data_IF_051354285775
#
_entry.id   IF_051354285775
#
_cell.length_a   1.000
_cell.length_b   1.000
_cell.length_c   1.000
_cell.angle_alpha   90.00
_cell.angle_beta   90.00
_cell.angle_gamma   90.00
#
_symmetry.space_group_name_H-M   'P 1'
#
loop_
_entity.id
_entity.type
_entity.pdbx_description
1 polymer ?
#
# COMPACT_ATOMS: atom_id res chain seq x y z
N UNK A 1 1.19 20.74 -20.15
CA UNK A 1 0.75 19.59 -21.08
C UNK A 1 -1.06 20.03 -21.58
N UNK A 2 -1.30 19.59 -22.91
CA UNK A 2 -2.71 20.25 -23.30
C UNK A 2 -3.71 18.37 -24.02
N UNK A 3 -3.95 18.08 -23.75
CA UNK A 3 -4.40 16.84 -23.98
C UNK A 3 -5.87 16.93 -24.38
N UNK A 4 -6.56 16.69 -25.63
CA UNK A 4 -8.09 16.60 -25.95
C UNK A 4 -8.58 15.63 -25.70
N UNK A 5 -9.12 15.94 -24.44
CA UNK A 5 -9.95 15.31 -22.87
C UNK A 5 -11.29 14.48 -23.20
N UNK A 6 -11.58 15.55 -24.26
CA UNK A 6 -13.17 15.15 -24.52
C UNK A 6 -12.92 14.18 -25.90
N UNK A 7 -11.96 14.04 -26.67
CA UNK A 7 -11.89 13.51 -27.28
C UNK A 7 -11.32 11.85 -26.66
N UNK A 8 -10.67 11.91 -25.91
CA UNK A 8 -10.07 10.59 -24.98
C UNK A 8 -11.37 10.33 -24.15
N UNK A 9 -11.80 10.94 -23.60
CA UNK A 9 -13.13 10.78 -23.11
C UNK A 9 -14.18 9.89 -23.50
N UNK A 10 -14.11 10.03 -25.15
CA UNK A 10 -14.76 9.30 -26.30
C UNK A 10 -14.59 8.09 -26.25
N UNK A 11 -13.21 8.12 -26.90
CA UNK A 11 -12.37 6.97 -26.48
C UNK A 11 -12.27 5.85 -25.81
N UNK A 12 -12.27 6.34 -24.61
CA UNK A 12 -11.65 5.36 -23.52
C UNK A 12 -13.29 5.16 -22.83
N UNK A 13 -14.23 5.65 -23.27
CA UNK A 13 -15.37 5.98 -22.50
C UNK A 13 -15.54 6.18 -20.93
N UNK A 14 -14.62 7.30 -20.01
CA UNK A 14 -14.71 7.57 -18.65
C UNK A 14 -15.27 9.09 -18.60
N UNK A 15 -15.08 9.42 -17.72
CA UNK A 15 -15.63 11.09 -17.35
C UNK A 15 -14.39 12.10 -17.48
N UNK A 16 -14.80 13.30 -18.89
CA UNK A 16 -13.71 13.95 -18.80
C UNK A 16 -12.98 14.45 -17.87
N UNK A 17 -13.82 14.86 -16.29
CA UNK A 17 -12.94 15.32 -15.07
C UNK A 17 -11.81 14.40 -14.84
N UNK A 18 -12.24 13.29 -14.72
CA UNK A 18 -11.41 11.88 -14.21
C UNK A 18 -9.76 11.93 -15.07
N UNK A 19 -10.03 11.99 -16.27
CA UNK A 19 -9.08 11.61 -17.03
C UNK A 19 -7.72 12.67 -17.65
N UNK A 20 -7.94 14.10 -16.96
CA UNK A 20 -6.93 14.73 -16.88
C UNK A 20 -6.23 14.27 -15.80
N UNK A 21 -6.50 14.29 -14.76
CA UNK A 21 -5.59 13.41 -13.62
C UNK A 21 -5.05 12.28 -13.90
N UNK A 22 -5.59 11.69 -14.46
CA UNK A 22 -5.06 10.62 -15.07
C UNK A 22 -3.96 10.30 -15.95
N UNK A 23 -3.82 11.61 -16.89
CA UNK A 23 -2.58 12.02 -18.12
C UNK A 23 -1.64 12.72 -17.25
N UNK A 24 -1.92 13.47 -15.96
CA UNK A 24 -0.84 13.98 -15.51
C UNK A 24 -0.06 12.97 -14.74
N UNK A 25 -0.53 12.20 -13.91
CA UNK A 25 0.25 11.37 -13.07
C UNK A 25 1.01 10.15 -14.22
N UNK A 26 0.16 9.80 -15.49
CA UNK A 26 1.02 9.18 -16.22
C UNK A 26 2.70 9.88 -16.80
N UNK A 27 1.96 11.35 -17.08
CA UNK A 27 3.27 12.03 -17.31
C UNK A 27 4.30 11.64 -16.12
N UNK A 28 3.82 12.24 -15.06
CA UNK A 28 4.88 12.04 -13.87
C UNK A 28 5.31 10.29 -13.86
N UNK A 29 4.75 9.40 -14.07
CA UNK A 29 5.34 8.47 -14.12
C UNK A 29 6.40 8.00 -15.20
N UNK A 30 6.29 8.73 -16.56
CA UNK A 30 7.21 8.57 -17.19
C UNK A 30 8.60 9.42 -16.83
N UNK A 31 8.52 10.13 -16.31
CA UNK A 31 9.58 11.16 -16.17
C UNK A 31 10.46 10.51 -14.86
N UNK A 32 9.46 9.60 -13.68
CA UNK A 32 10.26 8.62 -13.17
C UNK A 32 10.63 7.59 -13.30
N UNK A 33 9.76 7.03 -14.29
CA UNK A 33 10.64 5.58 -14.98
C UNK A 33 12.04 5.79 -15.71
N UNK A 34 12.37 7.28 -16.39
CA UNK A 34 13.43 7.85 -16.76
C UNK A 34 14.73 8.32 -15.98
N UNK A 35 14.18 8.30 -14.69
CA UNK A 35 15.14 8.67 -13.54
C UNK A 35 15.86 7.51 -13.02
N UNK A 36 17.20 7.67 -13.05
CA UNK A 36 18.19 6.38 -12.66
C UNK A 36 17.89 6.04 -11.44
N UNK A 37 17.83 7.10 -10.45
CA UNK A 37 17.64 6.65 -8.87
C UNK A 37 16.09 5.95 -8.97
N UNK A 38 15.19 6.52 -9.25
CA UNK A 38 13.37 6.21 -9.11
C UNK A 38 13.27 4.97 -9.99
N UNK A 39 13.61 5.26 -11.41
CA UNK A 39 13.02 3.93 -11.85
C UNK A 39 13.44 2.27 -11.32
N UNK A 40 14.50 2.23 -9.77
CA UNK A 40 14.93 1.21 -9.54
C UNK A 40 15.15 1.39 -8.17
N UNK A 41 14.30 2.52 -7.65
CA UNK A 41 13.87 2.30 -5.83
C UNK A 41 12.39 2.81 -5.84
N UNK A 42 11.34 3.07 -6.98
CA UNK A 42 10.20 3.35 -6.83
C UNK A 42 9.24 1.86 -7.51
N UNK A 43 8.93 1.11 -6.48
CA UNK A 43 8.06 0.27 -7.23
C UNK A 43 6.55 0.90 -6.99
N UNK A 44 5.80 0.51 -8.14
CA UNK A 44 4.45 1.27 -8.36
C UNK A 44 3.19 -0.01 -7.76
N UNK A 45 2.24 0.59 -6.84
CA UNK A 45 1.61 -0.36 -6.34
C UNK A 45 0.03 0.04 -6.69
N UNK A 46 -0.92 -0.32 -5.68
CA UNK A 46 -2.50 0.20 -5.06
C UNK A 46 -3.06 0.43 -6.42
N UNK A 47 -4.29 0.69 -6.88
CA UNK A 47 -4.83 0.84 -7.56
C UNK A 47 -4.66 1.32 -9.33
N UNK A 48 -3.42 2.03 -9.19
CA UNK A 48 -2.77 2.69 -10.52
C UNK A 48 -2.25 1.19 -11.36
N UNK A 49 -1.59 0.40 -10.22
CA UNK A 49 -0.84 -0.67 -10.63
C UNK A 49 -2.13 -1.68 -11.11
N UNK A 50 -3.13 -2.07 -10.04
CA UNK A 50 -3.83 -3.00 -10.38
C UNK A 50 -4.57 -2.52 -11.76
N UNK A 51 -5.30 -1.62 -11.94
CA UNK A 51 -6.04 -1.18 -12.92
C UNK A 51 -5.62 -0.82 -14.53
N UNK A 52 -4.31 -0.85 -14.27
CA UNK A 52 -3.73 -0.09 -15.57
C UNK A 52 -2.76 -0.78 -16.03
N UNK A 53 -2.17 -1.64 -15.52
CA UNK A 53 -0.91 -3.21 -15.85
C UNK A 53 -1.68 -4.42 -15.34
N UNK A 54 -2.29 -4.87 -14.79
CA UNK A 54 -2.62 -5.97 -14.70
C UNK A 54 -3.92 -6.68 -14.96
N UNK A 55 -4.78 -5.32 -15.65
CA UNK A 55 -6.17 -5.73 -16.26
C UNK A 55 -6.18 -5.42 -18.05
N UNK A 56 -6.35 -6.40 -19.03
CA UNK A 56 -6.62 -5.84 -20.16
C UNK A 56 -7.36 -5.09 -20.14
N UNK A 57 -8.63 -4.56 -19.96
CA UNK A 57 -9.39 -3.89 -20.25
C UNK A 57 -9.42 -2.71 -18.28
N UNK A 58 -9.83 -1.33 -18.37
CA UNK A 58 -9.42 -0.99 -17.25
C UNK A 58 -11.00 -0.88 -16.73
N UNK A 59 -10.95 -1.18 -15.91
CA UNK A 59 -12.17 -1.55 -15.32
C UNK A 59 -12.92 -0.42 -14.87
N UNK A 60 -11.83 0.77 -13.70
CA UNK A 60 -11.70 1.84 -13.10
C UNK A 60 -10.56 2.62 -13.32
N UNK A 61 -10.79 3.88 -13.13
CA UNK A 61 -9.64 4.76 -12.93
C UNK A 61 -9.03 4.94 -11.89
N UNK A 62 -7.66 4.75 -11.28
CA UNK A 62 -7.15 5.19 -10.44
C UNK A 62 -6.26 6.51 -10.66
N UNK A 63 -6.08 7.57 -9.74
CA UNK A 63 -6.00 8.79 -10.01
C UNK A 63 -4.74 9.40 -8.91
N UNK A 64 -4.40 8.48 -8.03
CA UNK A 64 -3.16 8.54 -7.40
C UNK A 64 -1.61 7.59 -7.95
N UNK A 65 -0.14 8.42 -7.59
CA UNK A 65 0.78 6.87 -7.71
C UNK A 65 1.42 6.39 -6.28
N UNK A 66 1.06 5.43 -5.94
CA UNK A 66 1.30 4.74 -4.60
C UNK A 66 2.78 3.88 -5.25
N UNK A 67 3.61 4.09 -4.71
CA UNK A 67 4.42 3.16 -4.50
C UNK A 67 5.86 2.51 -2.98
N UNK A 68 6.23 1.25 -3.32
CA UNK A 68 6.71 0.87 -2.34
C UNK A 68 8.07 0.80 -2.62
N UNK A 69 9.06 1.69 -1.69
CA UNK A 69 10.47 1.59 -1.85
C UNK A 69 11.28 0.34 -1.76
N UNK A 70 12.06 0.45 -3.07
CA UNK A 70 12.64 -0.75 -2.67
C UNK A 70 14.34 -0.70 -2.04
N UNK A 71 15.02 -1.04 -1.35
CA UNK A 71 16.24 -0.63 -0.82
C UNK A 71 16.92 -1.87 -1.56
N UNK A 72 18.26 -1.25 -2.90
CA UNK A 72 18.63 -2.36 -3.43
C UNK A 72 20.45 -2.32 -3.26
N UNK A 73 20.81 -1.31 -2.49
CA UNK A 73 22.32 -1.32 -1.99
C UNK A 73 22.16 -0.51 -0.89
N UNK A 74 23.59 -0.64 -0.12
CA UNK A 74 24.12 -0.73 1.28
C UNK A 74 23.77 1.07 1.75
N UNK A 75 23.35 1.67 0.58
CA UNK A 75 23.47 2.94 1.02
C UNK A 75 22.55 3.45 2.37
N UNK A 76 22.44 4.35 3.56
CA UNK A 76 21.75 4.42 4.55
C UNK A 76 20.10 4.93 3.35
N UNK A 77 19.22 4.08 3.81
CA UNK A 77 18.10 4.38 3.03
C UNK A 77 17.23 5.83 3.59
N UNK A 78 17.26 6.12 4.76
CA UNK A 78 16.84 7.86 4.97
C UNK A 78 17.99 8.33 4.57
N UNK A 79 19.10 8.56 3.41
CA UNK A 79 20.10 9.38 2.91
C UNK A 79 18.97 8.83 1.41
N UNK A 80 18.80 8.07 1.15
CA UNK A 80 18.37 7.52 -0.16
C UNK A 80 17.10 8.02 -0.37
N UNK A 81 16.11 8.45 0.70
CA UNK A 81 14.55 8.60 0.24
C UNK A 81 14.99 10.57 0.12
N UNK A 82 16.04 11.19 1.09
CA UNK A 82 16.26 12.66 0.81
C UNK A 82 16.23 13.09 -0.60
N UNK A 83 17.24 11.96 -1.26
CA UNK A 83 17.44 11.89 -2.71
C UNK A 83 16.09 11.78 -3.66
N UNK A 84 15.30 10.94 -3.23
CA UNK A 84 13.96 10.48 -3.55
C UNK A 84 13.21 11.97 -3.94
N UNK A 85 13.10 12.47 -2.63
CA UNK A 85 12.01 13.65 -2.57
C UNK A 85 12.76 14.49 -2.65
N UNK A 86 14.38 14.91 -3.14
CA UNK A 86 14.97 15.87 -3.85
C UNK A 86 14.62 15.77 -5.42
N UNK A 87 15.06 14.42 -6.26
CA UNK A 87 14.34 13.67 -7.53
C UNK A 87 13.28 14.58 -7.70
N UNK A 88 12.41 14.06 -7.16
CA UNK A 88 10.62 14.39 -7.30
C UNK A 88 10.34 15.89 -7.48
N UNK A 89 10.96 16.34 -6.56
CA UNK A 89 10.90 18.19 -6.48
C UNK A 89 11.22 18.76 -7.95
N UNK A 90 12.75 18.08 -8.46
CA UNK A 90 13.23 18.70 -9.18
C UNK A 90 12.14 18.38 -11.07
N UNK A 91 11.32 16.96 -10.37
CA UNK A 91 10.76 16.62 -11.61
C UNK A 91 9.75 17.33 -11.74
N UNK A 92 9.25 17.37 -11.01
CA UNK A 92 7.82 18.10 -10.58
C UNK A 92 7.88 19.41 -11.26
N UNK A 93 9.08 20.33 -11.09
CA UNK A 93 9.24 21.70 -11.31
C UNK A 93 9.58 22.00 -12.71
N UNK A 94 10.14 20.92 -13.37
CA UNK A 94 11.00 20.45 -14.50
C UNK A 94 9.45 20.88 -15.30
N UNK A 95 8.41 19.83 -14.82
CA UNK A 95 7.07 19.55 -15.47
C UNK A 95 6.21 21.00 -15.05
N UNK A 96 6.85 22.52 -14.73
CA UNK A 96 6.17 23.75 -14.64
C UNK A 96 4.75 23.54 -12.96
N UNK A 97 5.20 22.11 -12.16
CA UNK A 97 4.47 22.25 -10.96
C UNK A 97 5.03 23.54 -9.70
N UNK A 98 4.47 24.76 -9.72
CA UNK A 98 4.76 25.43 -9.02
C UNK A 98 4.14 25.15 -7.46
N UNK A 99 3.56 24.87 -6.81
CA UNK A 99 2.55 24.29 -5.52
C UNK A 99 2.60 22.71 -4.99
N UNK A 100 3.73 22.41 -4.71
CA UNK A 100 3.37 20.97 -4.02
C UNK A 100 3.61 20.98 -2.17
N UNK A 101 2.88 20.31 -1.55
CA UNK A 101 3.38 20.01 -0.08
C UNK A 101 3.97 18.49 -0.12
N UNK A 102 5.24 18.63 0.97
CA UNK A 102 5.59 17.45 1.26
C UNK A 102 5.33 17.27 3.04
N UNK A 103 4.22 16.09 2.71
CA UNK A 103 4.10 15.50 4.14
C UNK A 103 4.33 14.41 4.74
N UNK A 104 5.37 14.33 5.54
CA UNK A 104 6.53 13.08 5.69
C UNK A 104 6.06 12.55 6.84
N UNK A 105 5.05 11.80 7.35
CA UNK A 105 4.60 10.87 8.04
C UNK A 105 5.60 9.65 8.26
N UNK A 106 6.47 9.34 8.80
CA UNK A 106 7.02 7.94 9.11
C UNK A 106 5.98 6.91 9.22
N UNK A 107 6.36 5.69 8.78
CA UNK A 107 7.08 5.35 7.32
C UNK A 107 6.85 5.68 6.09
N UNK A 108 5.94 6.46 5.87
CA UNK A 108 5.10 7.29 4.37
C UNK A 108 5.76 8.34 4.17
N UNK A 109 6.18 8.27 2.56
CA UNK A 109 6.16 9.95 2.18
C UNK A 109 5.30 10.21 1.37
N UNK A 110 5.00 11.54 1.49
CA UNK A 110 3.16 11.50 1.27
C UNK A 110 3.67 13.44 0.15
N UNK A 111 3.48 13.29 -1.54
CA UNK A 111 3.58 14.33 -1.92
C UNK A 111 2.29 15.19 -2.31
N UNK A 112 2.05 16.05 -2.34
CA UNK A 112 0.28 16.51 -2.42
C UNK A 112 0.58 17.69 -3.38
N UNK A 113 0.59 17.26 -4.67
CA UNK A 113 0.54 18.77 -5.66
C UNK A 113 -0.60 19.47 -6.72
N UNK A 114 -0.73 20.87 -5.89
CA UNK A 114 -2.18 21.49 -6.35
C UNK A 114 -1.76 21.83 -8.11
N UNK A 115 -2.84 21.57 -8.75
CA UNK A 115 -2.44 22.17 -10.39
C UNK A 115 -3.58 23.14 -10.79
N UNK A 116 -4.15 23.60 -12.10
CA UNK A 116 -5.19 24.24 -11.97
C UNK A 116 -5.16 23.42 -13.43
N UNK A 117 -7.02 22.38 -13.62
CA UNK A 117 -6.99 22.03 -14.84
C UNK A 117 -7.82 22.53 -15.59
N UNK A 118 -7.77 22.01 -16.76
CA UNK A 118 -7.93 22.55 -18.14
C UNK A 118 -9.85 23.11 -18.46
N UNK A 119 -10.35 22.96 -17.23
CA UNK A 119 -11.59 23.55 -16.86
C UNK A 119 -11.22 24.96 -16.19
N UNK A 120 -9.93 25.08 -15.86
CA UNK A 120 -9.83 26.43 -14.76
C UNK A 120 -10.04 26.67 -13.23
N UNK A 121 -10.00 25.04 -12.53
CA UNK A 121 -10.55 24.51 -11.43
C UNK A 121 -9.32 24.14 -10.93
N UNK A 122 -9.31 24.72 -9.46
CA UNK A 122 -8.01 23.80 -8.66
C UNK A 122 -8.40 22.78 -8.53
N UNK A 123 -7.02 21.32 -8.28
CA UNK A 123 -7.34 20.21 -7.91
C UNK A 123 -5.78 19.50 -7.53
N UNK A 124 -5.71 18.82 -7.15
CA UNK A 124 -4.65 17.69 -6.93
C UNK A 124 -4.74 16.52 -6.88
N UNK A 125 -3.30 16.04 -7.21
CA UNK A 125 -2.75 14.99 -6.92
C UNK A 125 -1.76 14.29 -5.97
N UNK A 126 -1.60 13.19 -5.69
CA UNK A 126 -1.02 12.81 -4.99
C UNK A 126 -0.05 11.67 -5.02
N UNK A 127 1.56 11.45 -4.91
CA UNK A 127 2.11 10.61 -4.91
C UNK A 127 2.79 10.37 -3.54
N UNK A 128 2.40 9.20 -3.55
CA UNK A 128 2.58 7.97 -1.70
C UNK A 128 3.64 7.28 -1.91
N UNK A 129 5.10 7.01 -1.14
CA UNK A 129 5.90 6.69 -1.05
C UNK A 129 5.69 5.23 0.37
N UNK A 130 5.40 4.36 0.14
CA UNK A 130 5.75 3.42 1.72
C UNK A 130 7.26 2.56 1.48
N UNK A 131 7.59 3.62 2.72
CA UNK A 131 9.06 3.08 3.25
C UNK A 131 9.46 1.64 4.33
N UNK A 132 8.31 0.86 3.89
CA UNK A 132 8.49 -0.39 5.22
C UNK A 132 8.54 -1.69 4.14
N UNK A 133 8.48 -1.72 2.66
CA UNK A 133 8.17 -2.72 2.28
C UNK A 133 9.86 -2.48 1.31
N UNK A 134 10.69 -2.61 1.69
CA UNK A 134 12.22 -2.53 1.56
C UNK A 134 12.64 -3.17 0.18
N UNK A 135 11.89 -4.69 0.10
CA UNK A 135 12.10 -5.63 -0.41
C UNK A 135 10.78 -6.33 -0.81
N UNK A 136 10.35 -7.08 -1.53
CA UNK A 136 9.48 -7.46 -2.48
C UNK A 136 9.42 -8.82 -1.35
N UNK A 137 8.17 -9.22 -0.98
CA UNK A 137 7.63 -10.50 -0.69
C UNK A 137 8.05 -11.89 -1.55
N UNK A 138 7.70 -11.44 -2.99
CA UNK A 138 7.76 -12.30 -4.04
C UNK A 138 9.74 -12.01 -4.16
N UNK A 139 10.24 -13.04 -4.75
CA UNK A 139 12.08 -13.03 -4.72
C UNK A 139 12.21 -11.78 -5.59
N UNK A 140 11.57 -11.72 -6.80
CA UNK A 140 11.93 -10.16 -7.59
C UNK A 140 10.54 -9.14 -7.67
N UNK A 141 10.69 -7.82 -7.89
CA UNK A 141 9.72 -7.05 -9.05
C UNK A 141 9.79 -7.82 -9.94
N UNK A 142 8.90 -6.82 -10.80
CA UNK A 142 8.94 -7.24 -12.55
C UNK A 142 8.71 -5.46 -13.12
N UNK A 143 9.33 -5.48 -14.48
CA UNK A 143 9.09 -4.55 -15.56
C UNK A 143 7.71 -4.79 -15.93
N UNK A 144 6.64 -3.93 -15.80
CA UNK A 144 5.48 -4.07 -17.10
C UNK A 144 5.39 -3.24 -17.67
N UNK A 145 4.68 -2.95 -18.81
CA UNK A 145 4.35 -1.94 -19.32
C UNK A 145 2.91 -1.39 -18.89
N UNK A 146 2.74 -0.32 -18.35
CA UNK A 146 2.15 1.07 -18.12
C UNK A 146 1.70 1.52 -19.13
N UNK A 147 0.31 1.50 -19.63
CA UNK A 147 -0.44 2.17 -21.03
C UNK A 147 -1.03 3.85 -20.58
N UNK A 148 -0.05 4.73 -21.21
CA UNK A 148 -0.30 6.30 -20.74
C UNK A 148 -1.50 6.59 -21.70
N UNK A 149 -2.80 6.66 -21.36
CA UNK A 149 -3.99 6.70 -22.11
C UNK A 149 -3.86 8.41 -23.26
N UNK A 150 -3.26 8.90 -22.26
CA UNK A 150 -3.32 10.32 -23.21
C UNK A 150 -2.16 10.68 -23.58
N UNK A 151 -1.12 9.71 -24.25
CA UNK A 151 -0.19 9.57 -25.23
C UNK A 151 -0.25 8.92 -26.51
N UNK A 152 -1.33 7.68 -26.02
CA UNK A 152 -1.58 6.19 -26.65
C UNK A 152 0.34 5.29 -26.48
N UNK A 153 0.90 5.38 -25.76
CA UNK A 153 2.31 5.09 -25.49
C UNK A 153 2.32 3.87 -24.63
N UNK A 154 3.33 3.09 -24.16
CA UNK A 154 3.59 1.97 -23.25
C UNK A 154 4.74 2.28 -22.76
N UNK A 155 4.86 2.83 -21.05
CA UNK A 155 5.80 3.01 -20.17
C UNK A 155 6.59 1.72 -19.91
N UNK A 156 8.09 1.41 -19.55
CA UNK A 156 8.12 0.31 -18.76
C UNK A 156 8.27 1.12 -17.24
N UNK A 157 7.18 -0.04 -15.97
CA UNK A 157 7.82 0.42 -14.77
C UNK A 157 7.91 -0.50 -13.83
N UNK A 158 8.67 -0.35 -12.42
CA UNK A 158 8.94 -1.65 -11.68
C UNK A 158 7.61 -1.54 -11.08
N UNK A 159 7.16 -2.93 -10.61
CA UNK A 159 6.13 -3.34 -9.89
C UNK A 159 5.68 -4.69 -9.12
N UNK A 160 5.31 -4.80 -8.05
CA UNK A 160 5.35 -6.15 -7.39
C UNK A 160 4.79 -6.91 -8.72
N UNK A 161 5.12 -8.58 -8.41
CA UNK A 161 4.31 -9.34 -9.18
C UNK A 161 2.61 -9.83 -8.83
N UNK A 162 2.20 -9.82 -9.76
CA UNK A 162 0.85 -10.18 -9.04
C UNK A 162 0.56 -10.41 -8.60
N UNK A 163 1.22 -11.57 -7.75
CA UNK A 163 0.17 -12.28 -6.44
C UNK A 163 0.55 -11.44 -5.44
N UNK A 164 2.04 -10.72 -5.07
CA UNK A 164 2.23 -10.04 -4.17
C UNK A 164 0.93 -8.63 -4.10
N UNK A 165 0.87 -7.83 -5.09
CA UNK A 165 0.41 -6.63 -5.42
C UNK A 165 -1.43 -7.02 -4.84
N UNK A 166 -2.11 -8.29 -5.24
CA UNK A 166 -3.31 -8.56 -5.16
C UNK A 166 -3.57 -9.24 -3.82
N UNK A 167 -2.62 -9.84 -2.98
CA UNK A 167 -2.57 -10.00 -1.96
C UNK A 167 -2.69 -8.52 -1.14
N UNK A 168 -1.96 -7.36 -1.22
CA UNK A 168 -1.79 -6.42 -0.60
C UNK A 168 -3.26 -5.84 -0.95
N UNK A 169 -3.66 -5.73 -2.11
CA UNK A 169 -4.98 -5.25 -2.17
C UNK A 169 -6.29 -6.32 -1.36
N UNK A 170 -6.39 -7.30 -1.17
CA UNK A 170 -7.59 -8.18 -0.48
C UNK A 170 -7.36 -7.45 0.96
N UNK A 171 -5.75 -7.09 1.74
CA UNK A 171 -5.32 -7.24 2.97
C UNK A 171 -6.04 -5.35 3.28
N UNK A 172 -5.64 -4.76 2.44
CA UNK A 172 -6.22 -3.33 2.18
C UNK A 172 -7.83 -3.27 2.14
N UNK A 173 -8.37 -4.52 1.33
CA UNK A 173 -9.70 -4.52 1.41
C UNK A 173 -10.44 -4.28 2.72
N UNK A 174 -9.98 -5.78 3.55
CA UNK A 174 -10.41 -6.34 4.41
C UNK A 174 -10.29 -5.21 6.12
N UNK A 175 -9.53 -4.56 5.54
CA UNK A 175 -9.15 -3.75 6.40
C UNK A 175 -9.29 -2.26 6.86
N UNK A 176 -9.26 -1.85 5.14
CA UNK A 176 -10.42 0.26 4.89
C UNK A 176 -11.52 -0.40 4.77
N UNK A 177 -12.16 -1.51 4.34
CA UNK A 177 -13.30 -1.41 3.83
C UNK A 177 -14.28 -0.50 3.16
N UNK A 178 -13.50 0.09 2.18
CA UNK A 178 -14.10 1.00 1.07
C UNK A 178 -14.79 0.37 -0.07
N UNK A 179 -15.58 0.82 -0.42
CA UNK A 179 -16.04 0.52 -1.85
C UNK A 179 -15.01 0.42 -3.23
N UNK A 180 -14.21 1.15 -3.09
CA UNK A 180 -13.07 0.94 -4.16
C UNK A 180 -12.02 -0.35 -4.00
N UNK A 181 -11.98 -0.52 -2.94
CA UNK A 181 -11.64 -1.81 -2.55
C UNK A 181 -11.83 -3.23 -2.46
N UNK A 182 -13.20 -3.45 -2.43
CA UNK A 182 -14.18 -3.78 -2.19
C UNK A 182 -14.64 -4.28 -4.03
N UNK A 183 -14.53 -3.62 -4.94
CA UNK A 183 -14.57 -3.54 -6.27
C UNK A 183 -13.01 -3.90 -6.67
N UNK A 184 -12.30 -3.80 -6.35
CA UNK A 184 -10.83 -4.12 -6.52
C UNK A 184 -10.47 -5.90 -6.22
N UNK A 185 -10.97 -6.11 -5.39
CA UNK A 185 -11.20 -7.50 -4.94
C UNK A 185 -12.22 -8.33 -5.94
N UNK A 186 -12.90 -8.06 -6.52
CA UNK A 186 -14.13 -8.49 -7.25
C UNK A 186 -13.72 -8.51 -8.59
N UNK A 187 -12.78 -7.30 -8.81
CA UNK A 187 -11.89 -7.72 -10.22
C UNK A 187 -10.74 -8.44 -9.79
N UNK A 188 -9.77 -9.16 -8.88
CA UNK A 188 -9.03 -9.43 -8.96
C UNK A 188 -9.50 -11.02 -9.03
N UNK A 189 -10.47 -11.05 -8.59
CA UNK A 189 -11.18 -12.73 -7.78
C UNK A 189 -11.23 -13.16 -9.70
N UNK A 190 -11.79 -12.54 -10.77
CA UNK A 190 -11.56 -12.54 -12.48
C UNK A 190 -10.21 -12.43 -13.18
N UNK A 191 -8.95 -12.59 -12.46
CA UNK A 191 -7.97 -12.68 -13.49
C UNK A 191 -7.15 -13.79 -13.46
N UNK A 192 -6.53 -14.09 -13.97
CA UNK A 192 -5.17 -15.10 -14.11
C UNK A 192 -4.27 -14.80 -12.78
N UNK A 193 -4.47 -15.59 -11.87
CA UNK A 193 -2.89 -15.86 -10.56
C UNK A 193 -2.77 -17.29 -10.30
N UNK A 194 -1.33 -17.27 -9.75
CA UNK A 194 -1.03 -18.86 -8.98
C UNK A 194 -2.02 -18.24 -7.64
N UNK A 195 -2.59 -19.65 -7.56
CA UNK A 195 -3.52 -19.54 -6.48
C UNK A 195 -2.53 -19.77 -5.16
N UNK A 196 -1.52 -20.90 -5.14
CA UNK A 196 -0.84 -20.86 -3.93
C UNK A 196 0.27 -19.74 -3.82
N UNK A 197 0.72 -18.95 -4.81
CA UNK A 197 1.81 -17.97 -4.62
C UNK A 197 0.65 -16.81 -3.63
N UNK A 198 -0.52 -16.71 -4.33
CA UNK A 198 -1.25 -15.36 -4.06
C UNK A 198 -1.92 -15.95 -2.72
N UNK A 199 -2.12 -16.92 -2.00
CA UNK A 199 -2.66 -17.20 -0.73
C UNK A 199 -1.31 -17.10 0.36
N UNK A 200 -0.25 -17.53 -0.21
CA UNK A 200 1.35 -17.61 0.33
C UNK A 200 1.18 -16.13 1.20
N UNK A 201 1.23 -15.47 -0.37
CA UNK A 201 1.60 -13.33 0.07
C UNK A 201 0.41 -12.68 0.39
N UNK A 202 -1.16 -13.03 0.21
CA UNK A 202 -1.72 -13.02 1.76
C UNK A 202 -1.74 -13.11 2.73
N UNK A 203 -1.08 -14.22 3.30
CA UNK A 203 -0.74 -14.56 4.96
C UNK A 203 0.43 -13.58 4.64
N UNK A 204 1.29 -13.72 4.44
CA UNK A 204 2.23 -13.28 4.78
C UNK A 204 2.15 -11.39 4.78
N UNK A 205 1.69 -10.90 3.67
CA UNK A 205 0.97 -9.59 3.81
C UNK A 205 -0.36 -9.28 4.98
N UNK A 206 -1.00 -10.03 5.53
CA UNK A 206 -1.30 -9.72 6.42
C UNK A 206 -0.94 -10.17 8.28
N UNK A 207 0.53 -10.13 8.15
CA UNK A 207 1.14 -10.10 9.11
C UNK A 207 1.81 -8.67 9.29
N UNK A 208 1.88 -8.10 8.35
CA UNK A 208 1.93 -6.68 8.08
C UNK A 208 1.11 -5.57 8.79
N UNK A 209 -0.24 -6.18 9.49
CA UNK A 209 -1.29 -5.23 9.87
C UNK A 209 -1.64 -5.72 10.83
N UNK A 210 -1.50 -4.92 12.06
CA UNK A 210 -1.23 -5.41 13.53
C UNK A 210 -2.68 -6.18 13.94
N UNK A 211 -2.95 -7.15 14.42
CA UNK A 211 -3.78 -8.20 15.27
C UNK A 211 -5.11 -8.51 14.20
N UNK A 212 -4.03 -8.81 12.79
CA UNK A 212 -5.13 -9.28 12.24
C UNK A 212 -4.85 -10.58 11.85
N UNK A 213 -5.42 -11.23 12.28
CA UNK A 213 -5.91 -12.40 12.72
C UNK A 213 -6.65 -13.42 10.91
N UNK A 214 -6.34 -13.94 9.75
CA UNK A 214 -7.12 -13.71 8.64
C UNK A 214 -8.11 -15.28 8.97
N UNK A 215 -7.12 -15.96 9.48
CA UNK A 215 -7.78 -17.55 9.59
C UNK A 215 -9.31 -17.26 10.10
N UNK A 216 -9.57 -16.40 11.29
CA UNK A 216 -10.21 -16.02 11.88
C UNK A 216 -11.47 -15.02 11.63
N UNK A 217 -11.51 -14.66 10.59
CA UNK A 217 -12.24 -12.98 10.32
C UNK A 217 -13.19 -14.00 9.74
N UNK A 218 -14.85 -13.35 9.86
CA UNK A 218 -15.77 -13.12 9.08
C UNK A 218 -15.81 -12.41 8.18
N UNK A 219 -15.99 -12.66 6.71
CA UNK A 219 -15.17 -11.80 5.72
C UNK A 219 -16.97 -11.90 4.99
N UNK A 220 -17.86 -12.14 5.04
CA UNK A 220 -19.52 -11.75 4.87
C UNK A 220 -19.53 -10.03 6.13
N UNK A 221 -19.20 -10.76 7.21
CA UNK A 221 -19.69 -9.53 8.45
C UNK A 221 -18.28 -8.18 7.69
N UNK A 222 -17.06 -8.46 7.48
CA UNK A 222 -16.57 -7.29 7.06
C UNK A 222 -17.00 -6.38 6.03
N UNK A 223 -17.59 -7.30 4.93
CA UNK A 223 -17.73 -6.33 3.79
C UNK A 223 -19.40 -6.27 3.87
N UNK A 224 -20.16 -7.06 4.34
CA UNK A 224 -21.67 -6.40 4.35
C UNK A 224 -21.81 -5.21 5.16
N UNK A 225 -20.89 -4.65 5.76
CA UNK A 225 -20.91 -3.15 6.42
C UNK A 225 -20.61 -2.05 5.55
N UNK A 226 -19.99 -2.48 4.15
CA UNK A 226 -20.16 -1.54 3.07
C UNK A 226 -21.31 -1.21 2.05
N UNK A 227 -21.28 0.16 2.47
CA UNK A 227 -22.75 1.07 1.35
C UNK A 227 -21.62 1.41 -0.85
N UNK A 228 -22.04 0.26 -1.07
CA UNK A 228 -21.57 0.38 -2.35
C UNK A 228 -21.78 2.13 -3.04
N UNK A 229 -21.00 3.02 -3.12
CA UNK A 229 -21.44 4.91 -3.09
C UNK A 229 -21.16 4.93 -4.51
N UNK A 230 -21.33 6.73 -4.72
CA UNK A 230 -21.35 6.96 -5.93
C UNK A 230 -19.85 7.63 -6.19
N UNK A 231 -18.53 7.56 -5.57
CA UNK A 231 -17.90 8.04 -5.64
C UNK A 231 -17.04 6.69 -6.57
N UNK A 232 -17.28 5.22 -6.10
CA UNK A 232 -16.47 4.70 -7.26
C UNK A 232 -17.14 4.67 -8.80
N UNK A 233 -18.38 4.92 -8.84
CA UNK A 233 -19.05 5.19 -9.82
C UNK A 233 -18.98 6.15 -11.12
N UNK A 234 -18.12 7.38 -10.45
CA UNK A 234 -17.62 8.27 -10.92
C UNK A 234 -16.59 7.75 -11.93
N UNK A 235 -15.29 6.91 -11.36
CA UNK A 235 -14.13 6.09 -11.93
C UNK A 235 -14.49 5.02 -12.70
N UNK A 236 -15.88 4.48 -12.51
CA UNK A 236 -15.85 3.39 -13.95
C UNK A 236 -16.06 4.05 -14.93
N UNK A 237 -16.11 3.31 -16.55
CA UNK A 237 -16.45 3.74 -17.44
C UNK A 237 -17.93 3.82 -17.64
N UNK A 238 -18.46 4.35 -18.13
CA UNK A 238 -20.03 4.78 -18.43
C UNK A 238 -20.75 3.44 -18.49
N UNK A 239 -20.14 2.52 -19.54
CA UNK A 239 -21.22 1.36 -19.47
C UNK A 239 -20.76 0.80 -18.25
N UNK A 240 -19.79 0.13 -17.89
CA UNK A 240 -19.44 -0.31 -16.76
C UNK A 240 -20.15 0.09 -15.46
N UNK A 241 -20.59 1.60 -15.56
CA UNK A 241 -21.53 2.27 -14.07
C UNK A 241 -22.39 1.72 -14.08
N UNK A 242 -23.17 1.61 -15.35
CA UNK A 242 -24.70 0.92 -15.88
C UNK A 242 -25.17 -0.21 -15.61
N UNK A 243 -23.83 -1.20 -16.01
CA UNK A 243 -24.33 -2.67 -16.59
C UNK A 243 -23.79 -3.33 -15.22
N UNK A 244 -22.79 -2.52 -14.02
CA UNK A 244 -22.22 -3.30 -12.71
C UNK A 244 -23.43 -3.84 -12.29
N UNK A 245 -23.43 -5.00 -12.02
CA UNK A 245 -24.25 -5.04 -10.44
C UNK A 245 -22.93 -5.25 -8.99
N UNK A 246 -23.29 -3.87 -8.58
CA UNK A 246 -22.60 -3.86 -7.29
C UNK A 246 -22.74 -4.79 -6.25
N UNK A 247 -24.04 -5.38 -5.72
CA UNK A 247 -24.56 -6.82 -5.29
C UNK A 247 -23.44 -8.02 -5.32
N UNK A 248 -23.59 -8.26 -6.73
CA UNK A 248 -22.44 -9.49 -7.08
C UNK A 248 -20.76 -9.51 -7.24
N UNK A 249 -20.49 -7.77 -7.06
CA UNK A 249 -19.08 -7.70 -7.42
C UNK A 249 -18.51 -7.84 -5.79
N UNK A 250 -19.65 -7.11 -5.13
CA UNK A 250 -19.05 -7.36 -3.41
C UNK A 250 -19.51 -8.77 -2.83
N UNK A 251 -19.90 -9.43 -3.61
CA UNK A 251 -20.43 -11.29 -3.49
C UNK A 251 -19.46 -12.01 -3.93
N UNK A 252 -18.60 -11.89 -5.19
CA UNK A 252 -17.71 -12.38 -5.51
C UNK A 252 -16.31 -11.77 -4.68
N UNK A 253 -16.47 -10.70 -4.04
CA UNK A 253 -15.43 -10.37 -2.90
C UNK A 253 -14.90 -10.62 -2.19
N UNK A 254 -16.29 -11.31 -1.33
CA UNK A 254 -16.53 -12.52 -0.43
C UNK A 254 -15.87 -13.32 -0.52
N UNK A 255 -16.59 -13.95 -1.58
CA UNK A 255 -16.36 -15.61 -1.66
C UNK A 255 -15.01 -15.70 -2.42
N UNK A 256 -14.23 -15.06 -2.92
CA UNK A 256 -12.73 -14.94 -3.38
C UNK A 256 -12.26 -14.92 -2.33
N UNK A 257 -12.22 -14.09 -1.15
CA UNK A 257 -11.48 -13.91 0.07
C UNK A 257 -11.36 -15.55 1.08
N UNK A 258 -13.00 -15.82 0.99
CA UNK A 258 -13.09 -16.65 1.98
C UNK A 258 -12.11 -18.75 1.56
N UNK A 259 -12.57 -18.30 0.52
CA UNK A 259 -11.60 -19.29 -0.83
C UNK A 259 -10.39 -19.76 -0.48
N UNK A 260 -9.52 -18.29 -0.38
CA UNK A 260 -8.11 -18.18 0.30
C UNK A 260 -7.95 -18.37 1.41
N UNK A 261 -9.09 -18.08 2.58
CA UNK A 261 -9.22 -18.50 3.92
C UNK A 261 -9.19 -20.04 3.96
N UNK A 262 -9.94 -20.57 3.61
CA UNK A 262 -10.12 -21.81 3.87
C UNK A 262 -9.29 -22.89 3.19
N UNK A 263 -8.66 -22.49 1.76
CA UNK A 263 -7.18 -22.86 1.34
C UNK A 263 -6.26 -22.71 2.46
N UNK A 264 -6.20 -22.12 3.72
CA UNK A 264 -5.15 -21.73 4.42
C UNK A 264 -4.44 -23.61 4.77
N UNK A 265 -3.08 -23.21 5.05
CA UNK A 265 -2.94 -25.12 5.45
C UNK A 265 -2.28 -24.62 6.69
N UNK A 266 -2.73 -25.92 7.48
CA UNK A 266 -2.28 -26.04 8.95
C UNK A 266 -0.64 -24.96 9.49
N UNK A 267 -0.31 -25.24 8.62
CA UNK A 267 1.32 -24.88 8.80
C UNK A 267 1.26 -23.10 8.78
N UNK A 268 0.72 -22.88 7.72
CA UNK A 268 0.05 -21.28 7.91
C UNK A 268 -0.70 -20.73 8.94
N UNK A 269 -1.69 -21.28 9.07
CA UNK A 269 -2.62 -21.19 10.62
C UNK A 269 -1.54 -21.22 11.79
N UNK A 270 -0.64 -21.96 11.99
CA UNK A 270 0.39 -21.99 12.74
C UNK A 270 0.98 -21.05 12.59
N UNK A 271 1.80 -20.27 11.84
CA UNK A 271 2.23 -19.39 11.47
C UNK A 271 2.17 -17.99 11.98
N UNK A 272 0.88 -17.84 11.65
CA UNK A 272 -0.50 -16.84 12.07
C UNK A 272 -0.21 -16.69 13.93
N UNK A 273 -0.88 -17.97 14.30
CA UNK A 273 -0.87 -18.34 15.66
C UNK A 273 0.84 -17.67 16.08
N UNK A 274 1.61 -18.60 15.87
CA UNK A 274 2.85 -18.44 16.33
C UNK A 274 3.68 -16.39 16.55
N UNK A 275 3.21 -15.80 15.50
CA UNK A 275 3.20 -14.41 14.89
C UNK A 275 2.66 -13.83 16.07
N UNK A 276 1.47 -13.87 16.51
CA UNK A 276 0.43 -13.08 17.23
C UNK A 276 0.47 -13.39 18.73
N UNK A 277 0.67 -14.83 19.18
CA UNK A 277 0.63 -15.78 20.14
C UNK A 277 2.04 -15.41 21.49
N UNK A 278 3.18 -15.74 20.37
CA UNK A 278 4.95 -16.08 20.90
C UNK A 278 5.44 -14.94 20.70
N UNK A 279 4.71 -14.14 19.54
CA UNK A 279 5.74 -12.55 19.11
C UNK A 279 7.29 -13.74 18.87
N UNK A 280 6.43 -14.82 17.37
CA UNK A 280 7.76 -15.30 16.62
C UNK A 280 7.27 -14.96 15.80
N UNK A 281 8.56 -14.98 14.50
CA UNK A 281 8.11 -14.81 12.81
C UNK A 281 9.02 -16.42 12.25
N UNK A 282 8.16 -17.11 11.83
CA UNK A 282 8.92 -18.35 11.04
C UNK A 282 8.52 -18.26 9.26
N UNK A 283 9.26 -17.31 8.82
CA UNK A 283 8.68 -17.45 7.69
C UNK A 283 9.12 -19.36 6.42
N UNK A 284 9.41 -20.01 7.21
CA UNK A 284 9.68 -21.42 6.56
C UNK A 284 7.94 -22.08 6.46
N UNK A 285 7.51 -21.42 7.68
CA UNK A 285 6.01 -22.17 7.80
C UNK A 285 5.14 -21.71 6.39
N UNK A 286 5.59 -20.78 5.49
CA UNK A 286 4.76 -20.16 4.63
C UNK A 286 5.68 -20.35 3.18
N UNK A 287 6.77 -19.90 3.02
CA UNK A 287 7.92 -19.37 2.28
C UNK A 287 8.59 -20.63 1.35
N UNK A 288 8.74 -20.57 0.19
CA UNK A 288 10.06 -21.65 -0.35
C UNK A 288 10.91 -20.52 -1.17
N UNK A 289 12.18 -21.11 -1.12
CA UNK A 289 13.16 -20.37 -1.40
C UNK A 289 13.33 -19.94 -2.41
N UNK A 290 12.59 -21.00 -3.95
CA UNK A 290 12.82 -20.29 -5.26
C UNK A 290 11.55 -19.14 -5.24
N UNK A 291 10.35 -18.85 -4.75
CA UNK A 291 9.98 -18.24 -4.89
C UNK A 291 9.64 -17.06 -3.75
N UNK A 292 10.06 -16.84 -2.97
CA UNK A 292 10.24 -15.89 -2.03
C UNK A 292 11.94 -14.78 -1.59
N UNK A 293 11.55 -13.72 -1.27
CA UNK A 293 12.90 -12.96 -1.06
C UNK A 293 13.52 -14.17 0.06
N UNK A 294 14.81 -13.99 -0.51
CA UNK A 294 15.80 -14.95 0.93
C UNK A 294 15.48 -14.12 2.30
N UNK A 295 15.78 -12.70 2.17
CA UNK A 295 15.90 -11.81 3.75
C UNK A 295 14.18 -11.88 4.14
N UNK A 296 13.32 -12.82 4.30
CA UNK A 296 12.20 -12.58 4.37
C UNK A 296 11.93 -13.01 5.76
N UNK A 297 12.86 -13.46 6.65
CA UNK A 297 13.18 -13.44 8.13
C UNK A 297 12.82 -12.00 8.49
N UNK A 298 13.91 -11.04 7.91
CA UNK A 298 13.75 -9.49 8.26
C UNK A 298 13.05 -8.90 7.50
N UNK A 299 12.09 -9.12 6.53
CA UNK A 299 10.84 -8.02 6.31
C UNK A 299 10.96 -7.31 7.07
N UNK A 300 11.24 -5.45 6.47
CA UNK A 300 11.03 -4.47 7.60
C UNK A 300 9.14 -4.25 8.29
N UNK A 301 8.77 -4.77 7.18
CA UNK A 301 7.21 -4.22 7.43
C UNK A 301 6.77 -4.91 8.80
N UNK A 302 7.17 -6.64 8.34
CA UNK A 302 6.75 -7.24 9.21
C UNK A 302 7.60 -7.38 10.41
N UNK A 303 8.51 -7.29 10.31
CA UNK A 303 9.40 -6.74 11.93
C UNK A 303 8.85 -5.33 12.59
N UNK A 304 8.14 -4.81 11.75
CA UNK A 304 7.47 -3.52 12.36
C UNK A 304 6.15 -3.95 12.85
N UNK A 305 5.38 -4.68 12.70
CA UNK A 305 4.63 -5.46 13.17
C UNK A 305 4.64 -6.02 14.27
N UNK A 306 5.32 -7.35 14.42
CA UNK A 306 5.85 -7.93 15.10
C UNK A 306 6.50 -6.92 16.65
N UNK A 307 7.26 -6.17 16.67
CA UNK A 307 7.62 -5.32 17.28
C UNK A 307 6.67 -4.77 18.14
N UNK A 308 5.55 -4.54 17.70
CA UNK A 308 4.30 -3.65 18.31
C UNK A 308 3.62 -4.44 18.95
N UNK A 309 3.51 -5.65 18.71
CA UNK A 309 3.03 -6.97 19.03
C UNK A 309 3.62 -7.60 20.11
N UNK A 310 5.02 -7.63 19.92
CA UNK A 310 5.99 -7.90 21.63
C UNK A 310 5.67 -7.05 22.37
N UNK A 311 5.66 -5.43 22.08
CA UNK A 311 5.25 -5.23 23.52
C UNK A 311 4.15 -4.89 24.32
N UNK A 312 3.23 -5.25 23.18
CA UNK A 312 2.03 -5.48 23.89
C UNK A 312 1.98 -6.77 24.47
N UNK A 313 2.02 -7.78 24.21
CA UNK A 313 2.52 -9.28 25.04
C UNK A 313 2.99 -9.08 26.61
N UNK A 314 4.07 -7.87 26.37
CA UNK A 314 4.98 -7.89 27.22
C UNK A 314 4.22 -7.20 28.31
N UNK A 315 3.55 -5.73 28.01
CA UNK A 315 2.71 -5.00 29.08
C UNK A 315 1.88 -5.83 29.54
N UNK A 316 1.11 -6.78 28.69
CA UNK A 316 0.05 -7.55 29.29
C UNK A 316 0.47 -8.47 30.86
N UNK A 317 1.84 -9.27 30.19
CA UNK A 317 2.90 -10.02 31.00
C UNK A 317 2.24 -9.00 32.40
N UNK A 318 3.94 -7.67 32.49
CA UNK A 318 3.94 -6.98 33.15
C UNK A 318 2.49 -6.97 34.29
N UNK A 319 0.92 -6.24 33.43
CA UNK A 319 -0.01 -6.11 34.44
C UNK A 319 -0.77 -7.36 34.82
N UNK A 320 -0.73 -8.64 34.20
CA UNK A 320 -0.66 -9.68 35.03
C UNK A 320 0.00 -10.53 36.49
N UNK A 321 1.06 -9.86 36.55
CA UNK A 321 1.82 -10.29 37.43
C UNK A 321 2.09 -8.99 38.11
N UNK A 322 2.11 -7.59 38.23
CA UNK A 322 2.20 -6.39 38.96
C UNK A 322 1.06 -5.91 39.12
N UNK A 323 -0.03 -6.06 39.70
CA UNK A 323 -1.85 -6.05 40.33
C UNK A 323 -1.58 -4.68 40.66
N UNK A 324 -0.53 -4.16 41.21
CA UNK A 324 0.27 -2.52 41.18
C UNK A 324 1.28 -2.06 41.52
N UNK A 325 1.72 -1.21 40.23
CA UNK A 325 3.31 -0.48 40.33
C UNK A 325 3.39 -0.27 39.35
N UNK A 326 2.54 0.43 38.22
CA UNK A 326 3.12 1.08 36.65
C UNK A 326 4.65 1.81 36.24
N UNK A 327 4.97 2.41 37.40
CA UNK A 327 5.93 3.72 36.81
C UNK A 327 7.36 3.53 36.85
N UNK A 328 7.76 2.21 36.78
CA UNK A 328 9.05 1.91 36.42
C UNK A 328 9.78 1.35 35.28
N UNK A 329 8.78 0.63 34.53
CA UNK A 329 9.09 -0.21 33.63
C UNK A 329 8.97 0.85 32.15
N UNK A 330 8.59 2.60 32.69
CA UNK A 330 8.20 2.95 31.42
C UNK A 330 9.62 3.62 31.04
N UNK A 331 10.58 3.97 31.87
CA UNK A 331 12.11 5.02 31.48
C UNK A 331 12.87 3.83 31.05
N UNK A 332 12.79 2.79 31.27
CA UNK A 332 13.91 1.86 30.43
C UNK A 332 13.76 1.42 28.92
N UNK A 333 12.35 1.51 28.73
CA UNK A 333 12.15 0.92 27.33
C UNK A 333 11.90 2.74 26.21
N UNK A 334 12.12 3.49 26.63
CA UNK A 334 12.31 5.01 25.47
C UNK A 334 13.86 4.39 24.99
N UNK A 335 14.64 4.24 25.86
CA UNK A 335 15.87 3.82 25.17
C UNK A 335 15.77 2.53 23.92
N UNK A 336 15.46 1.63 24.55
CA UNK A 336 15.37 0.57 23.08
C UNK A 336 14.53 1.01 21.74
N UNK A 337 13.49 1.68 21.91
CA UNK A 337 12.98 2.08 21.05
C UNK A 337 13.60 3.26 20.25
N UNK A 338 14.31 4.28 21.03
CA UNK A 338 15.36 4.86 20.22
C UNK A 338 16.31 4.24 19.73
N UNK A 339 17.04 3.55 19.69
CA UNK A 339 17.95 2.61 18.67
C UNK A 339 17.49 1.92 17.49
N UNK A 340 15.95 1.53 17.85
CA UNK A 340 15.23 1.24 16.64
C UNK A 340 15.18 2.24 15.75
N UNK A 341 14.88 3.35 16.01
CA UNK A 341 14.48 4.50 15.33
C UNK A 341 15.63 5.75 15.31
N UNK A 342 17.01 5.35 15.48
CA UNK A 342 17.69 6.75 15.93
C UNK A 342 17.73 7.07 13.87
N UNK A 343 18.00 8.55 13.78
CA UNK A 343 17.54 9.45 13.50
C UNK A 343 17.96 9.85 12.36
N UNK A 344 16.79 10.16 10.94
CA UNK A 344 16.81 11.34 10.33
C UNK A 344 16.06 12.94 10.48
N UNK A 345 16.42 12.82 11.94
CA UNK A 345 16.00 14.07 12.47
C UNK A 345 17.20 15.42 12.50
N UNK A 346 17.26 15.95 11.32
CA UNK A 346 18.44 17.00 10.97
C UNK A 346 17.28 17.95 10.59
N UNK A 347 15.85 17.91 10.70
CA UNK A 347 15.10 19.10 10.49
C UNK A 347 15.48 20.61 11.64
N UNK A 348 16.46 21.71 11.21
CA UNK A 348 16.67 22.90 12.10
C UNK A 348 15.51 23.05 13.26
N UNK A 349 15.49 23.08 14.21
CA UNK A 349 14.67 23.83 15.32
C UNK A 349 13.33 23.30 15.56
N UNK A 350 13.75 22.15 16.26
CA UNK A 350 12.69 21.62 17.59
C UNK A 350 13.15 19.96 17.33
N UNK A 351 13.49 19.97 18.46
CA UNK A 351 13.77 18.41 18.85
C UNK A 351 11.99 17.88 18.95
N UNK A 352 11.13 16.94 17.88
CA UNK A 352 10.03 16.50 18.08
C UNK A 352 10.13 14.93 18.98
N UNK A 353 9.85 14.78 20.14
CA UNK A 353 10.02 13.86 21.20
C UNK A 353 8.58 12.65 20.30
N UNK A 354 9.55 11.60 19.58
CA UNK A 354 9.09 10.57 19.52
C UNK A 354 8.04 9.95 20.27
N UNK A 355 8.27 9.79 21.90
CA UNK A 355 7.60 9.15 22.64
C UNK A 355 6.36 9.54 22.78
N UNK A 356 5.99 10.89 22.29
CA UNK A 356 4.71 11.73 22.82
C UNK A 356 3.92 11.38 21.08
N UNK A 357 4.40 10.77 20.51
CA UNK A 357 3.78 10.04 19.02
C UNK A 357 3.14 8.59 19.15
N UNK A 358 3.45 8.30 20.00
CA UNK A 358 3.58 6.10 20.71
C UNK A 358 1.94 6.61 21.56
N UNK A 359 2.64 7.90 22.34
CA UNK A 359 1.60 7.92 23.65
C UNK A 359 -0.20 8.14 23.14
N UNK A 360 0.07 8.92 21.87
CA UNK A 360 -1.67 9.25 21.24
C UNK A 360 -1.91 8.42 20.47
N UNK A 361 -1.29 7.60 20.06
CA UNK A 361 -2.11 6.18 19.69
C UNK A 361 -2.72 5.19 20.56
N UNK A 362 -2.43 5.67 21.88
CA UNK A 362 -2.86 4.52 22.79
C UNK A 362 -4.10 5.03 23.90
N UNK A 363 -4.32 6.49 23.69
CA UNK A 363 -5.28 6.77 24.23
C UNK A 363 -6.59 6.88 23.73
N UNK A 364 -6.98 6.67 22.94
CA UNK A 364 -8.11 6.23 21.89
C UNK A 364 -9.16 5.22 22.33
N UNK A 365 -8.37 4.59 23.42
CA UNK A 365 -9.94 3.53 23.64
C UNK A 365 -9.46 3.25 25.31
N UNK A 366 -10.23 4.51 25.35
CA UNK A 366 -11.59 4.74 26.45
C UNK A 366 -12.04 5.76 25.99
N UNK A 367 -13.59 5.40 25.54
CA UNK A 367 -14.99 5.53 25.91
C UNK A 367 -15.90 4.64 25.84
#
# INVERSE_FOLDING_TARGET
MHYDLNRLARKENFDVRVLEKLCRISDILEEISQDPLLKTRLSLTGGTALNLIHTKEIPRLSVDLDFNYRHVDDEDWGTVRDKIDDRLKKILRAMNYTSFSINATYPLGRITVDYTNQAGRNDKLKIEIGYMRRFPLLKNDTRMGFHHLGKDESIKVLTPKREELFAGKLITGITRRTPRDIFDIGTISQLEFNPTLLRKCTVLDSLTVEGLRFHELKLDRVFNQVSMDTNLANLLTRDSRRSTDFSKVKENAIEFCEEIQVNLTPSEIQAIEQFYDKGEFNPDLITTKNEFHEKMQRHPAITWAHSIGALRLSMRWVTRVNGQKACQSKYIYETSISRLIQPAARLGGRVMDLSKLLLRGLVVTRT
#
